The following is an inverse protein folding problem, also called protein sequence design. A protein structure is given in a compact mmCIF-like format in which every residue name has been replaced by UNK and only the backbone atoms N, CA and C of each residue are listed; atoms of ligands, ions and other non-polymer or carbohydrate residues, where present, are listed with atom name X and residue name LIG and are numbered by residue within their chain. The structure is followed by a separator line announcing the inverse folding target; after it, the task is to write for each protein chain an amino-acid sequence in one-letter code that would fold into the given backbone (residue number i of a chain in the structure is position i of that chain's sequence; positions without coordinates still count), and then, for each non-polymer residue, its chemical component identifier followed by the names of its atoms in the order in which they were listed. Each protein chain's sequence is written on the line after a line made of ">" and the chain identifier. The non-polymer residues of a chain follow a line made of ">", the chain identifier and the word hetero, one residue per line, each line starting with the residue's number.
data_IF_647930356286
#
_entry.id   IF_647930356286
#
_cell.length_a   1.000
_cell.length_b   1.000
_cell.length_c   1.000
_cell.angle_alpha   90.00
_cell.angle_beta   90.00
_cell.angle_gamma   90.00
#
_symmetry.space_group_name_H-M   'P 1'
#
loop_
_entity.id
_entity.type
_entity.pdbx_description
1 polymer ?
#
# COMPACT_ATOMS: atom_id res chain seq x y z
N UNK A 1 7.01 11.26 -48.08
CA UNK A 1 8.24 12.05 -48.03
C UNK A 1 8.47 13.08 -49.24
N UNK A 2 8.46 14.49 -48.34
CA UNK A 2 8.53 16.11 -49.11
C UNK A 2 10.21 15.88 -49.19
N UNK A 3 10.38 16.32 -50.71
CA UNK A 3 12.24 16.38 -51.16
C UNK A 3 12.93 17.64 -50.16
N UNK A 4 13.90 17.13 -49.32
CA UNK A 4 14.52 17.87 -48.43
C UNK A 4 15.63 18.24 -49.14
N UNK A 5 15.71 19.71 -50.16
CA UNK A 5 17.12 19.63 -50.51
C UNK A 5 18.30 20.27 -49.58
N UNK A 6 19.41 19.37 -49.59
CA UNK A 6 20.62 20.06 -49.14
C UNK A 6 21.24 20.91 -49.26
N UNK A 7 20.89 22.31 -48.50
CA UNK A 7 21.84 23.32 -49.26
C UNK A 7 22.10 24.50 -48.18
N UNK A 8 22.60 24.00 -46.60
CA UNK A 8 22.69 24.57 -45.30
C UNK A 8 24.28 25.22 -45.86
N UNK A 9 24.27 26.98 -45.74
CA UNK A 9 25.51 27.61 -46.06
C UNK A 9 25.48 28.23 -45.16
N UNK A 10 26.67 27.95 -43.64
CA UNK A 10 26.52 27.77 -42.37
C UNK A 10 26.99 29.09 -42.11
N UNK A 11 27.11 30.31 -42.97
CA UNK A 11 27.89 31.83 -42.51
C UNK A 11 26.64 32.36 -42.20
N UNK A 12 25.59 32.72 -42.34
CA UNK A 12 24.35 33.37 -42.08
C UNK A 12 23.15 32.85 -42.51
N UNK A 13 22.43 32.32 -40.83
CA UNK A 13 21.25 31.65 -40.72
C UNK A 13 19.53 32.75 -41.51
N UNK A 14 19.55 32.15 -42.66
CA UNK A 14 18.68 33.19 -43.45
C UNK A 14 17.66 33.09 -43.07
N UNK A 15 16.37 33.82 -43.03
CA UNK A 15 15.27 34.13 -42.35
C UNK A 15 14.16 32.52 -42.87
N UNK A 16 14.35 32.21 -44.37
CA UNK A 16 13.91 31.00 -45.01
C UNK A 16 14.38 29.70 -43.88
N UNK A 17 15.08 29.86 -43.52
CA UNK A 17 15.99 28.56 -42.74
C UNK A 17 15.44 28.76 -41.52
N UNK A 18 15.62 30.13 -41.00
CA UNK A 18 14.81 30.12 -39.70
C UNK A 18 13.43 29.61 -40.20
N UNK A 19 12.65 29.92 -40.56
CA UNK A 19 11.39 29.37 -40.76
C UNK A 19 11.39 27.82 -41.06
N UNK A 20 12.12 27.57 -41.54
CA UNK A 20 11.91 25.90 -42.07
C UNK A 20 12.53 24.91 -40.54
N UNK A 21 13.21 25.46 -40.00
CA UNK A 21 14.06 25.30 -38.00
C UNK A 21 12.70 25.24 -37.34
N UNK A 22 11.68 26.30 -37.45
CA UNK A 22 10.22 26.42 -36.45
C UNK A 22 9.18 25.80 -37.04
N UNK A 23 9.08 24.84 -38.58
CA UNK A 23 8.81 24.30 -38.60
C UNK A 23 8.48 22.74 -38.58
N UNK A 24 9.69 22.44 -38.65
CA UNK A 24 10.09 21.09 -38.02
C UNK A 24 10.28 20.97 -36.70
N UNK A 25 10.07 21.98 -35.88
CA UNK A 25 10.23 22.02 -34.34
C UNK A 25 8.61 21.58 -34.55
N UNK A 26 7.83 22.55 -35.08
CA UNK A 26 6.10 22.70 -34.70
C UNK A 26 6.28 20.83 -35.44
N UNK A 27 6.32 20.25 -36.31
CA UNK A 27 6.26 18.78 -36.45
C UNK A 27 6.44 17.79 -35.86
N UNK A 28 7.87 18.04 -35.16
CA UNK A 28 8.17 17.04 -33.88
C UNK A 28 7.52 17.11 -33.23
N UNK A 29 7.52 18.68 -32.14
CA UNK A 29 6.40 18.85 -31.32
C UNK A 29 5.17 18.05 -31.11
N UNK A 30 4.14 18.02 -32.02
CA UNK A 30 3.24 17.37 -32.76
C UNK A 30 3.41 16.23 -32.57
N UNK A 31 4.11 15.69 -32.94
CA UNK A 31 4.00 13.99 -33.54
C UNK A 31 4.61 13.35 -32.17
N UNK A 32 5.65 13.95 -31.87
CA UNK A 32 6.28 13.35 -30.54
C UNK A 32 5.57 13.34 -29.01
N UNK A 33 4.50 14.16 -29.23
CA UNK A 33 2.83 14.62 -28.11
C UNK A 33 1.93 13.64 -28.38
N UNK A 34 1.68 13.34 -29.83
CA UNK A 34 0.27 12.40 -30.99
C UNK A 34 0.01 11.45 -29.91
N UNK A 35 1.04 10.44 -29.26
CA UNK A 35 0.88 9.36 -28.52
C UNK A 35 0.93 9.50 -27.25
N UNK A 36 1.12 9.94 -26.56
CA UNK A 36 1.13 10.58 -24.81
C UNK A 36 -0.46 11.13 -24.96
N UNK A 37 -0.84 12.10 -25.92
CA UNK A 37 -1.99 12.33 -25.45
C UNK A 37 -3.14 11.30 -25.59
N UNK A 38 -3.33 10.52 -26.85
CA UNK A 38 -4.22 9.49 -26.68
C UNK A 38 -4.41 8.73 -25.18
N UNK A 39 -3.02 8.20 -24.75
CA UNK A 39 -2.91 7.64 -23.62
C UNK A 39 -3.69 8.58 -22.37
N UNK A 40 -3.19 9.68 -22.36
CA UNK A 40 -3.68 10.46 -21.18
C UNK A 40 -5.11 10.53 -21.63
N UNK A 41 -5.83 10.70 -22.43
CA UNK A 41 -7.71 10.75 -22.64
C UNK A 41 -8.13 9.53 -21.77
N UNK A 42 -7.58 9.01 -21.58
CA UNK A 42 -8.05 7.63 -21.00
C UNK A 42 -8.17 8.04 -19.36
N UNK A 43 -7.51 8.61 -19.19
CA UNK A 43 -7.48 9.34 -17.63
C UNK A 43 -7.98 10.94 -17.53
N UNK A 44 -8.59 11.44 -18.44
CA UNK A 44 -9.20 12.64 -18.22
C UNK A 44 -7.80 13.56 -18.35
N UNK A 45 -6.64 13.13 -18.36
CA UNK A 45 -5.59 14.34 -18.50
C UNK A 45 -5.11 15.04 -19.64
N UNK A 46 -4.22 16.15 -19.39
CA UNK A 46 -3.76 16.88 -20.97
C UNK A 46 -2.32 16.84 -20.17
N UNK A 47 -1.77 17.85 -21.15
CA UNK A 47 -0.24 18.48 -21.50
C UNK A 47 0.52 18.98 -19.94
N UNK A 48 0.02 19.16 -19.01
CA UNK A 48 -0.21 19.72 -18.09
C UNK A 48 0.80 18.33 -17.29
N UNK A 49 -0.45 17.71 -17.25
CA UNK A 49 -0.25 15.93 -16.44
C UNK A 49 1.09 15.44 -17.25
N UNK A 50 0.91 15.41 -18.35
CA UNK A 50 2.45 14.51 -19.17
C UNK A 50 3.36 15.57 -18.80
N UNK A 51 3.61 16.93 -18.85
CA UNK A 51 4.98 17.37 -18.46
C UNK A 51 5.44 17.42 -16.59
N UNK A 52 4.41 17.03 -15.88
CA UNK A 52 4.72 16.74 -14.46
C UNK A 52 5.20 15.21 -14.60
N UNK A 53 4.38 13.96 -14.92
CA UNK A 53 4.89 12.68 -15.02
C UNK A 53 6.25 12.77 -15.34
N UNK A 54 6.75 13.10 -16.08
CA UNK A 54 7.86 13.38 -17.46
C UNK A 54 9.01 13.50 -16.20
N UNK A 55 8.70 14.57 -15.43
CA UNK A 55 9.92 15.49 -14.93
C UNK A 55 9.80 15.29 -13.49
N UNK A 56 8.75 14.33 -13.11
CA UNK A 56 9.13 14.02 -11.56
C UNK A 56 9.46 12.12 -12.05
N UNK A 57 8.98 11.24 -12.83
CA UNK A 57 9.57 10.46 -13.61
C UNK A 57 11.23 10.12 -13.72
N UNK A 58 11.95 11.53 -14.51
CA UNK A 58 12.66 11.03 -14.83
C UNK A 58 13.71 11.59 -13.87
N UNK A 59 13.63 12.74 -12.79
CA UNK A 59 14.28 13.14 -11.68
C UNK A 59 13.77 13.13 -10.10
N UNK A 60 14.23 11.47 -9.75
CA UNK A 60 13.61 11.47 -8.64
C UNK A 60 14.51 12.60 -7.55
N UNK A 61 13.24 12.83 -6.30
CA UNK A 61 13.84 13.52 -5.58
C UNK A 61 13.85 15.24 -5.79
N UNK A 62 12.74 15.40 -7.03
CA UNK A 62 12.67 16.56 -7.60
C UNK A 62 11.68 17.46 -6.65
N UNK A 63 12.09 18.72 -6.10
CA UNK A 63 11.14 19.51 -5.10
C UNK A 63 10.02 19.95 -6.11
N UNK A 64 8.95 20.11 -5.49
CA UNK A 64 7.92 21.15 -6.25
C UNK A 64 8.45 22.89 -6.46
N UNK A 65 9.45 23.38 -6.01
CA UNK A 65 10.09 24.88 -6.27
C UNK A 65 10.69 24.24 -7.59
N UNK A 66 12.05 23.46 -7.61
CA UNK A 66 12.36 22.87 -9.05
C UNK A 66 11.42 22.30 -10.31
N UNK A 67 10.37 21.88 -9.78
CA UNK A 67 9.37 21.50 -10.47
C UNK A 67 8.49 22.65 -11.05
N UNK A 68 8.36 23.55 -10.32
CA UNK A 68 7.98 25.21 -10.64
C UNK A 68 8.83 25.84 -12.10
N UNK A 69 10.09 25.84 -11.26
CA UNK A 69 11.63 26.40 -11.89
C UNK A 69 11.49 26.01 -14.08
N UNK A 70 11.47 24.02 -13.17
CA UNK A 70 11.63 24.12 -14.95
C UNK A 70 10.43 23.70 -15.88
N UNK A 71 9.12 24.01 -15.16
CA UNK A 71 7.91 24.00 -15.77
C UNK A 71 7.99 25.54 -16.53
N UNK A 72 7.70 26.77 -16.01
CA UNK A 72 7.97 28.09 -15.60
C UNK A 72 6.53 28.26 -16.04
N UNK A 73 5.79 27.72 -14.72
CA UNK A 73 4.39 27.44 -14.60
C UNK A 73 3.82 28.06 -13.44
N UNK A 74 2.83 28.87 -13.28
CA UNK A 74 2.12 29.09 -11.45
C UNK A 74 2.12 28.32 -10.51
N UNK A 75 2.10 28.47 -9.06
CA UNK A 75 1.75 27.66 -8.07
C UNK A 75 0.45 26.60 -8.55
N UNK A 76 -0.23 27.71 -8.73
CA UNK A 76 -1.43 27.12 -8.53
C UNK A 76 -1.92 26.63 -9.83
N UNK A 77 -1.41 26.51 -10.79
CA UNK A 77 -1.81 25.60 -11.72
C UNK A 77 -1.00 24.16 -11.44
N UNK A 78 0.50 23.98 -11.41
CA UNK A 78 1.13 23.00 -10.86
C UNK A 78 -0.07 22.04 -9.47
N UNK A 79 -0.36 23.21 -8.58
CA UNK A 79 -1.29 22.52 -7.49
C UNK A 79 -2.38 21.83 -8.39
N UNK A 80 -3.33 22.08 -8.91
CA UNK A 80 -3.69 21.50 -9.00
C UNK A 80 -4.27 19.88 -10.14
N UNK A 81 -3.54 19.99 -10.65
CA UNK A 81 -2.28 18.71 -11.28
C UNK A 81 -1.84 17.66 -10.11
N UNK A 82 -1.17 18.53 -9.62
CA UNK A 82 -0.54 17.25 -8.47
C UNK A 82 -1.84 16.90 -8.24
N UNK A 83 -2.82 17.69 -7.27
CA UNK A 83 -3.87 17.01 -6.36
C UNK A 83 -4.33 15.86 -7.26
N UNK A 84 -5.04 16.39 -8.70
CA UNK A 84 -5.78 15.47 -9.31
C UNK A 84 -4.78 14.17 -9.69
N UNK A 85 -3.44 14.09 -9.86
CA UNK A 85 -2.69 13.14 -10.02
C UNK A 85 -1.95 12.13 -8.86
N UNK A 86 -2.72 12.92 -7.32
CA UNK A 86 -2.28 11.75 -6.42
C UNK A 86 -4.08 11.37 -6.12
N UNK A 87 -4.98 12.36 -6.28
CA UNK A 87 -6.63 11.69 -6.01
C UNK A 87 -6.60 10.66 -7.34
N UNK A 88 -6.23 10.55 -8.32
CA UNK A 88 -5.73 9.11 -9.45
C UNK A 88 -4.89 8.26 -8.99
N UNK A 89 -4.22 8.28 -8.15
CA UNK A 89 -2.91 7.72 -7.75
C UNK A 89 -1.79 7.00 -8.75
N UNK A 90 -1.24 8.29 -8.94
CA UNK A 90 -0.09 8.68 -10.37
C UNK A 90 0.82 8.96 -9.24
N UNK A 91 1.03 9.89 -8.72
CA UNK A 91 1.33 10.08 -7.18
C UNK A 91 1.54 9.27 -6.14
N UNK A 92 2.21 8.84 -5.48
CA UNK A 92 1.97 8.16 -4.40
C UNK A 92 3.28 8.90 -3.25
N UNK A 93 3.94 9.69 -2.98
CA UNK A 93 4.96 10.40 -2.25
C UNK A 93 4.23 10.67 -0.84
N UNK A 94 4.97 9.97 -0.05
CA UNK A 94 4.46 10.34 1.17
C UNK A 94 4.34 11.40 1.80
N UNK A 95 3.50 12.02 2.39
CA UNK A 95 4.29 13.53 3.23
C UNK A 95 4.97 13.35 3.72
N UNK A 96 5.07 14.79 4.37
CA UNK A 96 6.75 15.35 5.06
C UNK A 96 5.85 15.01 6.38
N UNK A 97 4.31 15.42 6.66
CA UNK A 97 3.88 15.54 8.27
C UNK A 97 3.72 13.65 8.14
N UNK A 98 3.63 13.15 7.81
CA UNK A 98 3.78 11.62 7.70
C UNK A 98 5.09 10.82 7.54
N UNK A 99 5.83 11.72 7.23
CA UNK A 99 7.54 10.96 7.16
C UNK A 99 7.97 11.59 8.92
N UNK A 100 7.75 12.69 9.22
CA UNK A 100 7.61 13.19 10.19
C UNK A 100 7.41 12.47 11.59
N UNK A 101 6.10 12.09 11.61
CA UNK A 101 5.68 11.11 12.33
C UNK A 101 6.55 10.00 12.56
N UNK A 102 6.27 9.28 11.04
CA UNK A 102 7.26 8.07 10.81
C UNK A 102 9.02 8.30 11.59
N UNK A 103 9.45 9.12 11.41
CA UNK A 103 10.24 9.14 12.30
C UNK A 103 10.60 9.44 13.72
N UNK A 104 9.57 10.03 14.28
CA UNK A 104 9.07 10.08 15.65
C UNK A 104 9.02 8.71 16.29
N UNK A 105 8.66 7.74 15.67
CA UNK A 105 7.83 6.52 16.11
C UNK A 105 8.96 5.59 15.81
N UNK A 106 9.64 6.18 15.02
CA UNK A 106 10.94 5.07 14.78
C UNK A 106 11.37 5.05 15.74
N UNK A 107 11.77 6.08 16.83
CA UNK A 107 12.83 6.37 18.18
C UNK A 107 11.91 5.11 18.91
N UNK A 108 10.96 4.82 18.88
CA UNK A 108 9.81 3.82 20.08
C UNK A 108 9.78 2.35 19.40
N UNK A 109 10.64 2.12 18.11
CA UNK A 109 10.12 0.74 17.83
C UNK A 109 10.37 -0.39 18.49
N UNK A 110 11.78 -0.35 18.55
CA UNK A 110 12.35 -1.39 19.38
C UNK A 110 11.69 -1.79 20.90
N UNK A 111 11.23 -1.06 21.33
CA UNK A 111 11.08 -0.72 22.50
C UNK A 111 9.15 -1.51 22.60
N UNK A 112 8.51 -0.92 21.56
CA UNK A 112 7.51 -1.12 21.47
C UNK A 112 7.15 -3.08 20.41
N UNK A 113 7.96 -3.31 19.82
CA UNK A 113 8.63 -4.46 19.31
C UNK A 113 8.67 -5.68 20.38
N UNK A 114 9.63 -5.31 21.66
CA UNK A 114 9.82 -5.77 22.98
C UNK A 114 8.98 -6.21 23.43
N UNK A 115 7.59 -5.51 23.63
CA UNK A 115 6.34 -5.30 24.25
C UNK A 115 5.94 -6.62 23.35
N UNK A 116 5.53 -6.35 22.31
CA UNK A 116 4.90 -7.19 21.43
C UNK A 116 5.10 -8.89 21.36
N UNK A 117 6.76 -9.02 21.65
CA UNK A 117 7.62 -10.14 21.56
C UNK A 117 6.91 -10.62 23.37
N UNK A 118 6.78 -10.02 24.14
CA UNK A 118 6.72 -10.99 25.52
C UNK A 118 5.33 -10.81 25.69
N UNK A 119 4.27 -10.40 24.82
CA UNK A 119 3.13 -10.50 24.69
C UNK A 119 2.67 -12.04 24.03
N UNK A 120 3.55 -11.82 22.95
CA UNK A 120 3.29 -13.80 22.18
C UNK A 120 3.58 -14.64 23.07
N UNK A 121 4.33 -14.37 23.56
CA UNK A 121 5.01 -15.52 24.80
C UNK A 121 4.50 -15.79 25.53
N UNK A 122 3.46 -14.97 26.06
CA UNK A 122 2.13 -14.98 27.24
C UNK A 122 1.00 -15.88 26.61
N UNK A 123 0.41 -15.11 24.99
CA UNK A 123 -0.27 -16.08 24.54
C UNK A 123 0.01 -17.73 24.43
N UNK A 124 1.31 -17.79 23.70
CA UNK A 124 1.93 -19.24 23.36
C UNK A 124 1.67 -20.00 24.80
N UNK A 125 1.95 -19.73 26.17
CA UNK A 125 2.06 -19.97 27.42
C UNK A 125 0.09 -20.24 27.65
N UNK A 126 -0.57 -19.29 27.46
CA UNK A 126 -1.43 -19.57 27.50
C UNK A 126 -2.44 -20.73 26.90
N UNK A 127 -2.40 -20.33 25.30
CA UNK A 127 -2.55 -21.57 24.24
C UNK A 127 -2.45 -23.12 24.80
N UNK A 128 -0.96 -22.84 25.14
CA UNK A 128 -0.72 -24.76 25.91
C UNK A 128 -1.46 -25.12 26.99
N UNK A 129 -1.54 -23.99 27.83
CA UNK A 129 -2.35 -24.53 29.35
C UNK A 129 -3.84 -24.89 29.17
N UNK A 130 -4.16 -23.70 28.41
CA UNK A 130 -6.05 -23.39 28.12
C UNK A 130 -6.34 -24.43 27.42
N UNK A 131 -6.25 -24.43 26.27
CA UNK A 131 -6.20 -24.50 24.64
C UNK A 131 -6.17 -25.83 23.81
N UNK A 132 -5.84 -27.40 24.51
CA UNK A 132 -5.10 -28.07 23.63
C UNK A 132 -5.67 -28.80 22.54
N UNK A 133 -6.49 -28.26 21.80
CA UNK A 133 -7.69 -28.52 20.29
C UNK A 133 -7.07 -26.83 19.53
N UNK A 134 -6.31 -25.71 19.87
CA UNK A 134 -6.24 -24.38 19.01
C UNK A 134 -4.48 -24.73 19.09
N UNK A 135 -4.33 -24.73 17.73
CA UNK A 135 -2.95 -24.22 17.53
C UNK A 135 -2.42 -22.91 17.00
N UNK A 136 -1.52 -22.57 17.53
CA UNK A 136 -0.82 -21.01 17.60
C UNK A 136 0.23 -21.53 16.70
N UNK A 137 1.25 -20.13 16.08
CA UNK A 137 2.05 -20.19 15.42
C UNK A 137 3.13 -21.34 15.11
N UNK A 138 3.64 -22.27 14.36
CA UNK A 138 4.41 -23.12 14.03
C UNK A 138 5.36 -22.89 13.69
N UNK A 139 7.05 -22.76 14.64
CA UNK A 139 8.35 -22.49 13.79
C UNK A 139 8.09 -20.58 13.50
N UNK A 140 7.85 -19.66 14.60
CA UNK A 140 7.63 -18.36 13.92
C UNK A 140 8.54 -17.68 13.58
N UNK A 141 9.76 -18.14 13.92
CA UNK A 141 11.19 -17.25 13.88
C UNK A 141 11.06 -16.07 14.89
N UNK A 142 11.19 -14.70 14.36
CA UNK A 142 11.60 -13.76 15.25
C UNK A 142 10.46 -12.40 14.34
N UNK A 143 9.38 -12.88 14.40
CA UNK A 143 8.27 -11.81 13.96
C UNK A 143 7.97 -10.65 14.45
N UNK A 144 7.13 -9.44 13.85
CA UNK A 144 7.19 -8.28 14.98
C UNK A 144 5.95 -8.87 15.51
N UNK A 145 5.05 -9.60 15.31
CA UNK A 145 3.88 -9.67 15.84
C UNK A 145 2.78 -8.91 15.76
N UNK A 146 2.37 -8.22 14.39
CA UNK A 146 1.23 -7.41 14.19
C UNK A 146 0.02 -7.74 14.68
N UNK A 147 -0.36 -9.10 14.86
CA UNK A 147 -1.23 -9.72 15.77
C UNK A 147 -0.40 -11.27 15.97
N UNK A 148 -1.82 -11.98 17.21
CA UNK A 148 -1.09 -13.35 17.64
C UNK A 148 -2.28 -14.24 16.80
N UNK A 149 -1.71 -14.75 16.11
CA UNK A 149 -2.77 -15.63 15.16
C UNK A 149 -3.03 -17.02 15.94
N UNK A 150 -4.26 -17.47 15.89
CA UNK A 150 -4.38 -19.01 16.55
C UNK A 150 -5.35 -19.57 15.26
N UNK A 151 -5.37 -20.96 15.40
CA UNK A 151 -5.69 -21.66 14.42
C UNK A 151 -6.92 -22.90 15.74
N UNK A 152 -8.27 -22.24 15.20
CA UNK A 152 -9.19 -23.21 15.50
C UNK A 152 -9.68 -24.82 15.04
N UNK A 153 -9.83 -25.34 15.84
CA UNK A 153 -10.41 -26.50 15.01
C UNK A 153 -11.26 -27.00 14.27
N UNK A 154 -12.51 -26.16 14.46
CA UNK A 154 -13.13 -26.08 13.04
C UNK A 154 -13.91 -24.58 12.81
N UNK A 155 -14.31 -24.64 11.57
CA UNK A 155 -14.66 -23.11 11.39
C UNK A 155 -15.97 -22.59 12.33
N UNK A 156 -16.88 -23.57 12.90
CA UNK A 156 -17.56 -23.06 14.09
C UNK A 156 -17.55 -23.00 15.09
N UNK A 157 -15.70 -23.52 16.04
CA UNK A 157 -15.28 -22.99 16.72
C UNK A 157 -14.51 -21.67 17.38
N UNK A 158 -14.34 -21.34 15.58
CA UNK A 158 -13.83 -19.76 15.39
C UNK A 158 -14.97 -19.21 15.32
N UNK A 159 -16.03 -19.23 14.68
CA UNK A 159 -17.35 -18.24 14.61
C UNK A 159 -17.78 -18.17 16.08
N UNK A 160 -17.68 -19.41 16.99
CA UNK A 160 -18.21 -19.29 18.08
C UNK A 160 -17.41 -18.04 19.10
N UNK A 161 -16.19 -18.27 19.18
CA UNK A 161 -14.65 -17.74 19.93
C UNK A 161 -14.85 -16.09 19.86
N UNK A 162 -15.40 -15.86 18.44
CA UNK A 162 -15.45 -14.22 18.17
C UNK A 162 -16.16 -13.86 18.38
N UNK A 163 -17.88 -14.26 18.72
CA UNK A 163 -18.82 -14.09 19.33
C UNK A 163 -19.24 -14.29 21.01
N UNK A 164 -18.32 -14.76 21.30
CA UNK A 164 -17.94 -14.98 23.09
C UNK A 164 -16.99 -13.70 23.39
N UNK A 165 -16.25 -13.85 22.82
CA UNK A 165 -15.16 -12.59 22.94
C UNK A 165 -15.55 -11.35 22.89
N UNK A 166 -16.60 -10.94 21.64
CA UNK A 166 -16.94 -9.83 21.36
C UNK A 166 -18.17 -9.45 22.82
N UNK A 167 -19.23 -10.58 22.94
CA UNK A 167 -20.14 -10.45 24.47
C UNK A 167 -19.40 -9.99 25.68
N UNK A 168 -18.17 -10.41 25.81
CA UNK A 168 -16.90 -9.73 26.44
C UNK A 168 -16.17 -8.35 26.39
N UNK A 169 -16.18 -8.05 25.29
CA UNK A 169 -15.49 -6.67 24.94
C UNK A 169 -14.12 -7.24 24.14
N UNK A 170 -13.96 -7.74 23.69
CA UNK A 170 -12.90 -8.58 23.51
C UNK A 170 -12.98 -8.75 21.85
N UNK A 171 -12.40 -7.49 20.75
CA UNK A 171 -12.81 -7.75 19.64
C UNK A 171 -11.47 -8.72 19.09
N UNK A 172 -12.13 -9.97 18.36
CA UNK A 172 -11.10 -10.81 17.67
C UNK A 172 -10.90 -10.51 16.09
N UNK A 173 -10.50 -10.74 15.85
CA UNK A 173 -10.27 -10.54 14.02
C UNK A 173 -10.19 -11.62 13.15
N UNK A 174 -10.06 -11.73 12.13
CA UNK A 174 -10.38 -12.79 11.23
C UNK A 174 -10.14 -12.32 9.80
N UNK A 175 -8.41 -12.36 10.04
CA UNK A 175 -7.96 -12.45 8.71
C UNK A 175 -7.10 -13.19 8.18
N UNK A 176 -7.45 -13.61 6.61
CA UNK A 176 -8.45 -13.34 5.79
C UNK A 176 -9.27 -13.98 5.57
N UNK A 177 -10.46 -13.65 5.49
CA UNK A 177 -11.75 -14.58 5.19
C UNK A 177 -12.67 -13.81 4.37
N UNK A 178 -13.33 -14.50 3.65
CA UNK A 178 -12.77 -15.93 2.48
C UNK A 178 -11.34 -15.63 2.17
N UNK A 179 -11.10 -16.93 1.56
CA UNK A 179 -9.50 -17.00 1.39
C UNK A 179 -9.40 -16.42 -0.19
N UNK A 180 -8.70 -15.42 -0.86
CA UNK A 180 -8.76 -14.63 -1.39
C UNK A 180 -9.45 -15.48 -3.01
N UNK A 181 -8.68 -16.16 -3.07
CA UNK A 181 -9.37 -16.84 -4.56
C UNK A 181 -10.88 -17.08 -4.80
N UNK A 182 -11.61 -16.92 -3.49
CA UNK A 182 -12.76 -17.65 -3.44
C UNK A 182 -13.39 -15.86 -3.07
N UNK A 183 -13.05 -14.65 -2.65
CA UNK A 183 -13.25 -13.80 -2.86
C UNK A 183 -13.72 -12.83 -3.93
N UNK A 184 -15.02 -12.16 -4.29
CA UNK A 184 -15.50 -11.61 -5.22
C UNK A 184 -14.92 -10.92 -6.88
N UNK A 185 -13.71 -10.28 -6.21
CA UNK A 185 -12.73 -9.68 -7.48
C UNK A 185 -11.99 -10.42 -8.01
N UNK A 186 -11.97 -11.60 -6.97
CA UNK A 186 -10.70 -12.23 -7.04
C UNK A 186 -10.80 -13.66 -7.82
N UNK A 187 -12.03 -14.09 -7.56
CA UNK A 187 -12.61 -15.39 -8.34
C UNK A 187 -12.10 -15.47 -9.50
N UNK A 188 -12.52 -15.11 -10.43
CA UNK A 188 -12.12 -15.20 -11.75
C UNK A 188 -10.47 -15.21 -12.14
N UNK A 189 -9.49 -15.31 -11.00
CA UNK A 189 -8.07 -15.66 -11.28
C UNK A 189 -7.71 -16.65 -10.73
N UNK A 190 -9.07 -17.71 -9.75
CA UNK A 190 -8.94 -18.65 -9.36
C UNK A 190 -8.17 -19.74 -10.17
N UNK A 191 -7.17 -20.44 -9.44
CA UNK A 191 -6.42 -21.53 -10.62
C UNK A 191 -6.05 -23.08 -9.38
N UNK A 192 -6.91 -23.82 -9.72
CA UNK A 192 -7.25 -24.79 -8.65
C UNK A 192 -8.16 -24.85 -7.42
N UNK A 193 -7.92 -25.63 -6.68
CA UNK A 193 -8.98 -25.32 -5.41
C UNK A 193 -8.30 -24.93 -4.08
N UNK A 194 -7.02 -24.83 -3.79
CA UNK A 194 -6.74 -24.29 -2.94
C UNK A 194 -6.99 -24.61 -1.71
N UNK A 195 -7.18 -25.75 -1.22
CA UNK A 195 -8.35 -26.21 -0.24
C UNK A 195 -7.36 -25.98 1.13
N UNK A 196 -5.83 -26.09 1.17
CA UNK A 196 -5.24 -25.64 2.36
C UNK A 196 -5.77 -23.89 2.82
N UNK A 197 -5.80 -23.42 1.83
CA UNK A 197 -5.95 -22.06 2.17
C UNK A 197 -7.10 -22.04 2.30
N UNK A 198 -8.39 -22.87 1.96
CA UNK A 198 -9.74 -21.99 2.03
C UNK A 198 -10.25 -22.80 3.44
N UNK A 199 -9.70 -23.53 3.95
CA UNK A 199 -9.89 -24.15 5.22
C UNK A 199 -9.07 -23.52 6.47
N UNK A 200 -8.20 -23.11 6.45
CA UNK A 200 -7.02 -21.86 6.93
C UNK A 200 -7.90 -20.92 7.30
N UNK A 201 -8.54 -19.92 6.33
CA UNK A 201 -9.06 -18.60 6.31
C UNK A 201 -10.47 -19.46 7.18
N UNK A 202 -10.93 -19.93 6.90
CA UNK A 202 -12.13 -20.38 7.82
C UNK A 202 -12.33 -20.63 9.74
N UNK A 203 -10.67 -20.78 9.71
CA UNK A 203 -10.52 -21.63 11.12
C UNK A 203 -9.67 -20.48 11.88
N UNK A 204 -8.82 -19.67 11.02
CA UNK A 204 -7.83 -19.00 11.74
C UNK A 204 -8.67 -17.62 12.27
N UNK A 205 -8.01 -17.31 13.65
CA UNK A 205 -8.38 -15.92 13.97
C UNK A 205 -7.21 -15.55 14.20
N UNK A 206 -7.00 -13.89 15.34
CA UNK A 206 -6.21 -13.40 15.26
C UNK A 206 -6.42 -12.30 17.02
N UNK A 207 -5.65 -13.02 18.27
CA UNK A 207 -5.82 -12.22 19.21
C UNK A 207 -5.01 -10.92 19.25
N UNK A 208 -5.97 -10.19 20.33
CA UNK A 208 -5.36 -8.68 20.20
C UNK A 208 -4.13 -8.57 20.50
N UNK A 209 -3.29 -7.52 19.64
CA UNK A 209 -2.20 -6.87 19.55
C UNK A 209 -1.73 -5.84 19.31
N UNK A 210 -0.89 -4.57 20.56
CA UNK A 210 -1.04 -3.40 20.16
C UNK A 210 0.23 -2.96 20.81
N UNK A 211 0.56 -1.65 20.37
CA UNK A 211 2.07 -1.52 21.15
C UNK A 211 2.34 -1.15 22.13
N UNK A 212 1.27 -0.67 23.20
CA UNK A 212 1.42 -0.69 24.85
C UNK A 212 0.88 -1.81 25.68
N UNK A 213 0.46 -2.86 24.81
CA UNK A 213 -0.37 -4.12 25.47
C UNK A 213 0.89 -4.85 26.74
N UNK A 214 0.67 -3.86 27.81
CA UNK A 214 1.45 -4.30 29.34
C UNK A 214 1.18 -5.83 29.32
N UNK A 215 1.76 -6.31 30.66
CA UNK A 215 1.64 -7.58 31.36
C UNK A 215 -0.04 -7.59 32.13
N UNK A 216 -0.09 -6.30 32.22
CA UNK A 216 -1.42 -6.31 33.06
C UNK A 216 -2.50 -6.03 32.58
N UNK A 217 -2.71 -5.41 31.34
CA UNK A 217 -3.86 -4.82 30.48
C UNK A 217 -3.64 -6.57 29.50
N UNK A 218 -2.92 -7.42 29.02
CA UNK A 218 -2.84 -8.37 28.55
C UNK A 218 -3.62 -9.70 29.89
N UNK A 219 -3.05 -9.91 31.33
CA UNK A 219 -3.77 -10.59 32.32
C UNK A 219 -5.01 -10.09 32.18
N UNK A 220 -5.99 -9.11 32.25
CA UNK A 220 -7.36 -8.63 31.48
C UNK A 220 -7.27 -9.60 30.60
N UNK A 221 -6.88 -9.24 29.58
CA UNK A 221 -7.30 -9.92 28.01
C UNK A 221 -7.74 -11.48 28.47
N UNK A 222 -6.65 -12.37 29.01
CA UNK A 222 -6.17 -13.17 29.21
C UNK A 222 -7.55 -13.75 30.00
N UNK A 223 -8.20 -13.28 31.16
CA UNK A 223 -8.98 -13.49 31.35
C UNK A 223 -9.98 -13.57 31.05
N UNK A 224 -10.75 -12.22 30.18
CA UNK A 224 -12.09 -12.37 29.38
C UNK A 224 -11.74 -13.51 27.95
N UNK A 225 -10.68 -13.92 27.83
CA UNK A 225 -10.53 -14.84 26.56
C UNK A 225 -10.76 -16.44 27.27
N UNK A 226 -10.60 -16.45 28.90
CA UNK A 226 -10.86 -17.84 29.29
C UNK A 226 -12.14 -17.85 29.72
N UNK A 227 -12.64 -16.64 30.05
CA UNK A 227 -14.29 -17.04 29.79
C UNK A 227 -15.35 -16.84 28.83
N UNK A 228 -14.46 -16.56 27.72
CA UNK A 228 -15.56 -16.93 26.40
C UNK A 228 -15.68 -17.76 25.82
N UNK A 229 -15.27 -19.08 26.08
CA UNK A 229 -14.26 -20.56 25.83
C UNK A 229 -15.14 -21.28 26.16
N UNK A 230 -15.48 -22.27 24.86
CA UNK A 230 -15.65 -23.92 25.25
C UNK A 230 -14.46 -24.40 24.64
N UNK A 231 -13.31 -24.33 25.42
CA UNK A 231 -12.03 -24.54 24.76
C UNK A 231 -11.88 -26.39 25.24
N UNK A 232 -13.20 -26.83 25.21
CA UNK A 232 -13.65 -28.09 24.46
C UNK A 232 -14.04 -28.88 23.36
#
# INVERSE_FOLDING_TARGET
>A
MADIKSGVNLLFLREEELRQGIEMLFFAYRDFTAEPDVILADYGFGRAHHRVIYFVGRSPGITVSDLLATLGITKQSLSRVLSQLVAEGFNGKLSEFAAAIGLAQDRMFDAQLGVRRAAAARYARFLAAEAPGWAGPQRPGDPPWQGYPVLAPSAAAADACVREAAARGVQLRRYYRPALHLAAPARRYARGTLAVSADLAQRMLCLPMYSDLDASAQADLLGRLREALPWS
#
